data_IF_961866881703
#
_entry.id   IF_961866881703
#
_cell.length_a   1.000
_cell.length_b   1.000
_cell.length_c   1.000
_cell.angle_alpha   90.00
_cell.angle_beta   90.00
_cell.angle_gamma   90.00
#
_symmetry.space_group_name_H-M   'P 1'
#
loop_
_entity.id
_entity.type
_entity.pdbx_description
1 polymer ?
#
# COMPACT_ATOMS: atom_id res chain seq x y z
N UNK A 1 8.10 -40.06 -23.22
CA UNK A 1 6.98 -39.18 -23.40
C UNK A 1 5.84 -39.44 -23.15
N UNK A 2 6.12 -37.97 -22.44
CA UNK A 2 4.27 -37.69 -21.82
C UNK A 2 4.16 -35.86 -22.30
N UNK A 3 2.81 -35.61 -22.67
CA UNK A 3 3.12 -34.56 -23.08
C UNK A 3 1.01 -34.48 -23.67
N UNK A 4 0.54 -34.85 -22.50
CA UNK A 4 -0.88 -34.03 -22.62
C UNK A 4 -1.15 -33.16 -21.29
N UNK A 5 -0.98 -31.80 -21.30
CA UNK A 5 -1.15 -30.79 -20.25
C UNK A 5 -0.34 -29.38 -20.18
N UNK A 6 -0.37 -29.08 -21.65
CA UNK A 6 0.12 -27.47 -22.14
C UNK A 6 -0.94 -26.69 -20.83
N UNK A 7 -1.13 -26.62 -20.21
CA UNK A 7 -2.44 -25.31 -19.71
C UNK A 7 -1.60 -24.12 -19.82
N UNK A 8 -0.54 -23.83 -19.34
CA UNK A 8 0.17 -22.36 -19.30
C UNK A 8 1.74 -22.84 -18.92
N UNK A 9 2.56 -21.46 -19.07
CA UNK A 9 4.05 -21.63 -18.98
C UNK A 9 3.85 -21.35 -17.11
N UNK A 10 5.15 -21.87 -17.19
CA UNK A 10 5.88 -22.08 -15.60
C UNK A 10 5.72 -20.71 -15.10
N UNK A 11 5.60 -20.26 -13.90
CA UNK A 11 5.57 -18.47 -13.69
C UNK A 11 6.80 -18.60 -12.39
N UNK A 12 7.46 -17.69 -12.78
CA UNK A 12 7.92 -16.61 -11.62
C UNK A 12 7.40 -15.30 -11.26
N UNK A 13 6.73 -15.11 -10.22
CA UNK A 13 6.06 -14.03 -9.58
C UNK A 13 7.16 -13.50 -8.70
N UNK A 14 7.13 -12.35 -9.27
CA UNK A 14 8.69 -11.53 -8.29
C UNK A 14 7.77 -10.20 -8.11
N UNK A 15 7.88 -10.70 -6.60
CA UNK A 15 7.33 -9.10 -5.53
C UNK A 15 8.78 -8.26 -5.25
N UNK A 16 8.76 -7.15 -5.59
CA UNK A 16 9.89 -6.05 -5.34
C UNK A 16 9.27 -5.15 -4.10
N UNK A 17 9.66 -5.11 -3.26
CA UNK A 17 8.75 -4.21 -1.78
C UNK A 17 9.23 -2.74 -2.42
N UNK A 18 7.90 -2.12 -2.16
CA UNK A 18 7.87 -0.55 -2.28
C UNK A 18 8.73 0.37 -3.53
N UNK A 19 8.75 -0.60 -4.77
CA UNK A 19 9.54 0.21 -6.04
C UNK A 19 8.29 0.80 -6.93
N UNK A 20 8.38 2.40 -6.89
CA UNK A 20 7.39 2.77 -7.85
C UNK A 20 7.45 2.30 -9.54
N UNK A 21 6.25 2.58 -10.23
CA UNK A 21 6.25 2.88 -11.35
C UNK A 21 7.04 3.32 -12.37
N UNK A 22 7.48 4.86 -11.82
CA UNK A 22 8.40 5.52 -12.42
C UNK A 22 10.03 5.15 -12.66
N UNK A 23 10.24 4.67 -11.49
CA UNK A 23 11.62 4.11 -11.20
C UNK A 23 12.22 3.00 -12.54
N UNK A 24 10.95 2.01 -12.55
CA UNK A 24 10.70 1.11 -13.57
C UNK A 24 10.98 1.21 -14.93
N UNK A 25 10.55 2.80 -15.40
CA UNK A 25 10.33 3.20 -16.40
C UNK A 25 11.15 4.05 -16.44
N UNK A 26 12.29 4.45 -15.38
CA UNK A 26 13.40 5.46 -15.75
C UNK A 26 14.66 3.94 -15.96
N UNK A 27 14.25 3.12 -15.64
CA UNK A 27 15.14 1.55 -15.40
C UNK A 27 15.50 0.97 -16.69
N UNK A 28 13.99 1.33 -17.42
CA UNK A 28 13.51 0.65 -18.94
C UNK A 28 14.45 1.16 -19.83
N UNK A 29 14.35 3.07 -19.94
CA UNK A 29 14.55 3.84 -20.51
C UNK A 29 16.38 4.36 -20.37
N UNK A 30 16.71 3.27 -19.58
CA UNK A 30 18.16 2.94 -19.92
C UNK A 30 18.65 1.84 -20.36
N UNK A 31 17.69 0.83 -20.96
CA UNK A 31 18.15 -0.25 -21.54
C UNK A 31 17.85 -1.58 -20.41
N UNK A 32 17.37 -1.27 -19.56
CA UNK A 32 17.26 -2.87 -18.69
C UNK A 32 16.19 -3.13 -18.69
N UNK A 33 15.54 -4.52 -18.38
CA UNK A 33 14.13 -5.21 -18.31
C UNK A 33 14.04 -5.00 -19.68
N UNK A 34 14.78 -5.37 -20.69
CA UNK A 34 14.65 -4.77 -22.03
C UNK A 34 13.65 -6.14 -22.74
N UNK A 35 13.91 -7.51 -22.07
CA UNK A 35 12.96 -8.85 -22.37
C UNK A 35 11.34 -8.57 -21.85
N UNK A 36 11.23 -7.38 -21.22
CA UNK A 36 9.77 -7.23 -20.58
C UNK A 36 9.04 -6.38 -21.36
N UNK A 37 7.45 -6.99 -21.57
CA UNK A 37 6.68 -5.77 -22.19
C UNK A 37 6.54 -4.26 -21.41
N UNK A 38 5.71 -3.65 -21.53
CA UNK A 38 5.28 -2.52 -21.00
C UNK A 38 4.69 -2.39 -19.61
N UNK A 39 5.46 -2.18 -18.68
CA UNK A 39 4.84 -1.56 -17.45
C UNK A 39 3.39 -1.02 -17.29
N UNK A 40 2.20 -1.68 -16.94
CA UNK A 40 1.37 -1.36 -15.85
C UNK A 40 1.55 -0.18 -14.78
N UNK A 41 0.79 0.19 -14.62
CA UNK A 41 0.46 1.12 -12.79
C UNK A 41 -0.48 0.00 -12.66
N UNK A 42 0.26 -0.24 -11.33
CA UNK A 42 -0.79 -1.47 -10.26
C UNK A 42 -0.53 -0.39 -9.18
N UNK A 43 -2.01 0.11 -8.69
CA UNK A 43 -2.71 0.97 -7.81
C UNK A 43 -2.61 0.44 -6.51
N UNK A 44 -1.72 0.41 -5.35
CA UNK A 44 -1.86 0.25 -4.32
C UNK A 44 -3.36 0.75 -3.26
N UNK A 45 -3.58 0.06 -2.45
CA UNK A 45 -4.87 0.13 -1.73
C UNK A 45 -4.31 1.44 -0.74
N UNK A 46 -5.31 2.52 -0.66
CA UNK A 46 -4.95 3.45 0.99
C UNK A 46 -5.47 2.61 2.18
N UNK A 47 -4.73 2.64 3.01
CA UNK A 47 -3.47 3.11 3.41
C UNK A 47 -1.91 2.49 2.87
N UNK A 48 -1.36 2.83 2.09
CA UNK A 48 -0.19 2.64 0.91
C UNK A 48 0.53 1.45 1.75
N UNK A 49 -0.14 0.31 1.85
CA UNK A 49 1.21 -0.54 2.57
C UNK A 49 1.20 -2.03 1.94
N UNK A 50 2.34 -2.77 2.85
CA UNK A 50 2.98 -4.21 1.93
C UNK A 50 2.01 -5.08 2.87
N UNK A 51 0.93 -5.31 3.78
CA UNK A 51 0.62 -6.23 3.96
C UNK A 51 -0.94 -6.30 3.14
N UNK A 52 -1.30 -4.59 3.35
CA UNK A 52 -2.62 -4.30 2.66
C UNK A 52 -2.90 -4.68 1.33
N UNK A 53 -1.59 -3.97 0.71
CA UNK A 53 -2.04 -4.40 -1.02
C UNK A 53 -1.75 -5.93 -1.39
N UNK A 54 -0.34 -6.59 -0.91
CA UNK A 54 -0.04 -7.94 -1.16
C UNK A 54 -1.53 -8.53 -0.61
N UNK A 55 -2.69 -8.56 0.60
CA UNK A 55 -3.72 -9.20 1.03
C UNK A 55 -5.21 -8.79 -0.05
N UNK A 56 -5.03 -7.62 -0.59
CA UNK A 56 -5.68 -7.33 -1.83
C UNK A 56 -5.47 -7.43 -3.02
N UNK A 57 -4.33 -8.14 -3.71
CA UNK A 57 -3.83 -8.47 -4.81
C UNK A 57 -3.83 -9.94 -5.19
N UNK A 58 -4.03 -10.74 -4.05
CA UNK A 58 -3.73 -12.26 -3.62
C UNK A 58 -5.36 -12.11 -2.92
N UNK A 59 -6.06 -11.38 -3.11
CA UNK A 59 -7.21 -11.75 -2.20
C UNK A 59 -7.48 -12.63 -1.48
N UNK A 60 -6.45 -12.47 -0.22
CA UNK A 60 -5.56 -12.77 0.78
C UNK A 60 -6.57 -12.81 2.32
N UNK A 61 -6.52 -13.07 3.63
CA UNK A 61 -6.79 -12.79 4.15
C UNK A 61 -6.30 -11.80 4.86
N UNK A 62 -7.46 -10.20 5.09
CA UNK A 62 -6.74 -9.03 5.43
C UNK A 62 -6.04 -9.01 6.96
N UNK A 63 -4.79 -8.54 7.10
CA UNK A 63 -3.98 -8.41 8.62
C UNK A 63 -4.79 -7.70 9.42
N UNK A 64 -4.26 -7.91 10.71
CA UNK A 64 -5.10 -7.86 11.90
C UNK A 64 -5.14 -5.98 11.72
N UNK A 65 -4.17 -5.59 11.37
CA UNK A 65 -4.05 -3.82 11.03
C UNK A 65 -3.23 -3.74 10.10
N UNK A 66 -2.54 -2.14 10.20
CA UNK A 66 -2.12 -1.86 8.55
C UNK A 66 -0.54 -1.77 8.74
N UNK A 67 -0.11 -2.03 9.92
CA UNK A 67 1.53 -2.26 10.63
C UNK A 67 1.24 -3.65 11.16
N UNK A 68 2.67 -3.60 11.55
CA UNK A 68 3.18 -5.16 12.75
C UNK A 68 2.54 -4.66 14.25
N UNK A 69 2.91 -3.08 14.77
CA UNK A 69 1.93 -2.77 15.69
C UNK A 69 0.82 -2.16 15.22
N UNK A 70 -0.18 -2.96 15.71
CA UNK A 70 -1.84 -2.31 15.85
C UNK A 70 -2.74 -2.37 16.62
N UNK A 71 -3.73 -1.65 16.62
CA UNK A 71 -4.90 -1.43 17.93
C UNK A 71 -5.97 -2.69 17.50
N UNK A 72 -5.98 -3.37 18.19
CA UNK A 72 -7.40 -4.64 18.61
C UNK A 72 -8.35 -4.02 19.40
N UNK A 73 -9.08 -4.06 18.42
CA UNK A 73 -10.76 -3.34 18.68
C UNK A 73 -11.62 -4.41 19.92
N UNK A 74 -11.17 -5.80 19.92
CA UNK A 74 -11.80 -6.52 20.68
C UNK A 74 -11.27 -6.34 22.15
N UNK A 75 -9.59 -6.25 22.11
CA UNK A 75 -9.32 -6.35 23.48
C UNK A 75 -8.99 -5.02 24.17
N UNK A 76 -9.46 -4.08 23.02
CA UNK A 76 -8.71 -2.62 23.06
C UNK A 76 -7.70 -2.28 23.91
N UNK A 77 -6.58 -2.49 23.27
CA UNK A 77 -5.22 -2.47 23.32
C UNK A 77 -4.30 -2.63 22.22
N UNK A 78 -3.41 -2.34 22.26
CA UNK A 78 -2.34 -2.22 20.98
C UNK A 78 -1.58 -3.14 21.17
N UNK A 79 -1.59 -4.04 20.14
CA UNK A 79 -0.69 -5.65 20.10
C UNK A 79 0.48 -5.59 18.73
N UNK A 80 1.13 -6.75 19.17
CA UNK A 80 1.94 -6.55 18.06
C UNK A 80 3.57 -5.82 18.31
N UNK A 81 3.91 -4.88 17.19
CA UNK A 81 5.44 -4.73 17.13
C UNK A 81 6.60 -5.53 17.54
N UNK A 82 7.63 -5.04 18.02
CA UNK A 82 9.04 -5.73 18.04
C UNK A 82 9.18 -6.82 18.53
N UNK A 83 8.33 -7.45 19.73
CA UNK A 83 8.25 -8.58 20.06
C UNK A 83 8.04 -9.57 19.16
N UNK A 84 7.65 -9.61 18.06
CA UNK A 84 7.09 -9.95 16.85
C UNK A 84 8.00 -10.55 16.07
N UNK A 85 8.96 -9.73 15.96
CA UNK A 85 10.34 -10.16 15.43
C UNK A 85 11.75 -10.88 16.25
N UNK A 86 11.15 -11.02 17.60
CA UNK A 86 12.29 -11.71 18.61
C UNK A 86 11.83 -13.46 18.52
N UNK A 87 10.48 -13.75 18.26
CA UNK A 87 9.89 -14.93 18.07
C UNK A 87 10.28 -16.16 17.14
N UNK A 88 9.58 -16.96 17.09
CA UNK A 88 9.33 -17.84 15.27
C UNK A 88 8.49 -17.12 15.00
N UNK A 89 8.31 -17.05 13.38
CA UNK A 89 7.68 -17.04 12.63
C UNK A 89 6.32 -16.68 13.01
N UNK A 90 5.30 -17.23 13.81
CA UNK A 90 4.09 -17.42 14.09
C UNK A 90 4.09 -18.07 15.61
N UNK A 91 2.96 -17.68 16.11
CA UNK A 91 1.83 -17.41 16.75
C UNK A 91 0.61 -16.93 16.07
N UNK A 92 1.25 -15.69 15.38
CA UNK A 92 -0.12 -15.14 14.80
C UNK A 92 0.22 -15.21 12.68
N UNK A 93 0.61 -16.55 12.45
CA UNK A 93 0.17 -16.46 11.02
C UNK A 93 -1.16 -16.99 10.95
N UNK A 94 -2.05 -15.86 10.29
CA UNK A 94 -3.34 -16.05 9.99
C UNK A 94 -3.31 -16.97 8.81
N UNK A 95 -4.56 -18.15 8.90
CA UNK A 95 -4.48 -18.91 7.71
C UNK A 95 -4.76 -18.20 6.82
N UNK A 96 -4.63 -18.87 5.27
CA UNK A 96 -4.63 -18.54 3.89
C UNK A 96 -4.26 -16.75 3.71
N UNK A 97 -3.38 -15.88 4.91
CA UNK A 97 -2.19 -14.98 4.60
C UNK A 97 -1.48 -15.50 2.95
N UNK A 98 -1.38 -14.26 2.04
CA UNK A 98 -0.14 -13.97 1.26
C UNK A 98 1.18 -14.67 1.06
N UNK A 99 1.25 -14.67 2.59
CA UNK A 99 2.52 -15.14 3.01
C UNK A 99 2.56 -16.68 2.92
N UNK A 100 1.22 -17.37 2.76
CA UNK A 100 1.58 -18.98 3.02
C UNK A 100 1.45 -19.33 0.78
N UNK A 101 1.90 -18.96 0.92
CA UNK A 101 1.88 -18.30 -0.97
C UNK A 101 3.23 -18.52 -1.59
N UNK A 102 4.07 -17.93 -0.49
CA UNK A 102 5.71 -17.55 -0.56
C UNK A 102 6.57 -18.99 -0.76
N UNK A 103 7.17 -19.10 -2.21
CA UNK A 103 8.52 -20.14 -2.17
C UNK A 103 9.22 -19.36 -1.29
N UNK A 104 9.65 -18.14 -2.06
CA UNK A 104 10.76 -17.19 -1.15
C UNK A 104 10.48 -15.88 -0.33
N UNK A 105 11.61 -15.59 0.45
CA UNK A 105 11.05 -14.80 1.90
C UNK A 105 12.19 -14.66 1.91
N UNK A 106 13.21 -13.51 2.05
CA UNK A 106 14.22 -13.11 3.18
C UNK A 106 14.07 -13.84 4.62
N UNK A 107 15.02 -14.46 5.49
CA UNK A 107 15.08 -14.86 6.54
C UNK A 107 14.79 -14.12 7.72
N UNK A 108 13.68 -13.99 8.94
CA UNK A 108 13.89 -13.18 9.68
C UNK A 108 14.43 -12.48 10.59
N UNK A 109 15.83 -12.92 10.74
CA UNK A 109 17.04 -12.10 11.12
C UNK A 109 17.46 -11.15 10.69
N UNK A 110 17.24 -10.97 8.91
CA UNK A 110 17.16 -9.74 8.14
C UNK A 110 16.68 -8.71 8.33
N UNK A 111 15.12 -8.82 8.53
CA UNK A 111 13.87 -8.36 7.96
C UNK A 111 14.11 -6.48 9.19
N UNK A 112 15.16 -6.49 10.28
CA UNK A 112 15.47 -5.68 11.07
C UNK A 112 16.61 -5.12 10.46
N UNK A 113 17.59 -5.98 9.73
CA UNK A 113 19.13 -5.80 9.17
C UNK A 113 19.17 -4.97 8.08
N UNK A 114 17.70 -5.16 7.37
CA UNK A 114 17.71 -4.61 6.06
C UNK A 114 17.72 -2.77 6.11
N UNK A 115 17.51 -2.16 7.23
CA UNK A 115 17.05 -0.86 7.45
C UNK A 115 19.07 -0.52 7.93
N UNK A 116 19.73 -1.22 8.72
CA UNK A 116 20.89 -0.84 8.83
C UNK A 116 21.99 -0.95 8.50
N UNK A 117 22.19 -2.11 7.11
CA UNK A 117 22.90 -2.49 6.62
C UNK A 117 22.36 -3.41 5.36
N UNK A 118 21.23 -2.69 4.08
CA UNK A 118 20.52 -2.85 3.07
C UNK A 118 21.10 -3.08 1.88
N UNK A 119 22.76 -2.67 1.69
CA UNK A 119 23.17 -3.05 0.33
C UNK A 119 23.86 -4.45 0.85
N UNK A 120 24.45 -5.05 2.11
CA UNK A 120 25.00 -6.51 2.41
C UNK A 120 23.87 -7.27 1.90
N UNK A 121 22.22 -7.05 2.74
CA UNK A 121 21.28 -7.58 2.83
C UNK A 121 21.09 -8.06 1.16
N UNK A 122 20.66 -6.93 0.50
CA UNK A 122 20.48 -6.84 -0.95
C UNK A 122 21.28 -7.93 -1.89
N UNK A 123 22.90 -8.01 -1.48
CA UNK A 123 23.48 -8.76 -2.29
C UNK A 123 23.32 -9.96 -2.40
N UNK A 124 23.51 -10.49 -0.58
CA UNK A 124 23.32 -11.84 0.39
C UNK A 124 21.54 -12.29 -0.02
N UNK A 125 20.79 -11.64 0.04
CA UNK A 125 19.05 -12.06 -1.31
C UNK A 125 19.42 -12.29 -2.48
N UNK A 126 19.51 -11.70 -3.01
CA UNK A 126 20.23 -11.92 -4.49
C UNK A 126 20.76 -13.06 -4.75
N UNK A 127 21.51 -13.36 -4.10
CA UNK A 127 22.28 -14.88 -4.54
C UNK A 127 21.37 -15.80 -3.76
N UNK A 128 20.73 -15.89 -2.61
CA UNK A 128 19.67 -17.06 -1.88
C UNK A 128 18.19 -17.12 -2.82
N UNK A 129 17.90 -15.95 -3.33
CA UNK A 129 16.72 -16.10 -4.28
C UNK A 129 16.99 -16.98 -5.71
N UNK A 130 17.99 -16.49 -6.21
CA UNK A 130 18.65 -17.34 -7.37
C UNK A 130 19.11 -18.64 -7.44
N UNK A 131 19.83 -19.12 -6.54
CA UNK A 131 19.69 -20.43 -5.43
C UNK A 131 18.54 -21.13 -5.08
N UNK A 132 17.93 -20.72 -4.57
CA UNK A 132 16.40 -21.29 -4.28
C UNK A 132 15.46 -21.62 -5.64
N UNK A 133 15.69 -20.50 -6.29
CA UNK A 133 13.97 -20.70 -7.53
C UNK A 133 15.21 -21.65 -8.73
N UNK A 134 16.30 -21.60 -8.76
CA UNK A 134 17.24 -22.79 -9.65
C UNK A 134 16.86 -24.03 -8.94
N UNK A 135 17.01 -24.09 -7.72
CA UNK A 135 16.73 -25.52 -6.77
C UNK A 135 15.25 -25.91 -7.06
N UNK A 136 14.52 -25.55 -7.04
CA UNK A 136 12.84 -25.30 -7.18
C UNK A 136 12.28 -26.49 -7.73
N UNK A 137 11.56 -26.76 -7.86
CA UNK A 137 10.65 -27.73 -8.78
C UNK A 137 9.95 -26.84 -9.86
N UNK A 138 9.97 -27.44 -11.26
CA UNK A 138 10.56 -26.83 -12.62
C UNK A 138 8.57 -27.13 -13.05
N UNK A 139 7.46 -27.51 -12.74
CA UNK A 139 6.57 -28.25 -12.85
C UNK A 139 5.36 -26.86 -12.03
N UNK A 140 5.71 -26.37 -11.21
CA UNK A 140 4.79 -25.31 -10.56
C UNK A 140 5.07 -24.19 -10.55
N UNK A 141 4.23 -22.83 -10.45
CA UNK A 141 5.06 -21.61 -10.32
C UNK A 141 5.77 -21.13 -9.02
N UNK A 142 5.91 -20.18 -9.23
CA UNK A 142 7.07 -19.69 -8.15
C UNK A 142 7.19 -18.29 -7.60
N UNK A 143 6.70 -18.24 -6.54
CA UNK A 143 6.47 -16.78 -5.51
C UNK A 143 7.61 -16.22 -4.86
N UNK A 144 8.41 -15.21 -5.15
CA UNK A 144 9.11 -14.45 -4.29
C UNK A 144 9.21 -13.39 -4.07
N UNK A 145 9.21 -12.88 -2.59
CA UNK A 145 9.10 -11.62 -2.20
C UNK A 145 10.60 -10.73 -1.66
N UNK A 146 11.33 -10.08 -2.33
CA UNK A 146 12.16 -9.28 -2.23
C UNK A 146 12.44 -8.05 -1.29
N UNK A 147 12.07 -7.80 -0.03
CA UNK A 147 12.06 -7.01 0.88
C UNK A 147 13.36 -5.44 0.73
N UNK A 148 14.31 -6.11 0.09
CA UNK A 148 15.77 -5.32 -0.45
C UNK A 148 15.49 -3.97 -0.25
N UNK A 149 14.96 -4.19 -1.44
CA UNK A 149 14.28 -2.83 -2.36
C UNK A 149 13.71 -1.30 -1.87
N UNK A 150 12.62 -1.89 -0.67
CA UNK A 150 12.04 -0.84 0.25
C UNK A 150 13.18 -0.07 0.91
N UNK A 151 13.98 -1.36 2.02
CA UNK A 151 14.77 -0.89 2.56
C UNK A 151 15.90 -0.01 2.05
N UNK A 152 16.42 -0.51 1.17
CA UNK A 152 17.25 0.23 -0.03
C UNK A 152 16.65 2.08 -0.22
N UNK A 153 15.40 2.02 -0.44
CA UNK A 153 14.87 3.31 -0.91
C UNK A 153 14.70 4.10 0.32
N UNK A 154 14.43 4.05 1.19
CA UNK A 154 13.99 4.11 2.49
C UNK A 154 15.61 5.01 3.35
N UNK A 155 16.28 4.09 3.26
CA UNK A 155 17.95 4.11 4.35
C UNK A 155 18.46 4.82 2.90
N UNK A 156 18.45 4.80 1.57
CA UNK A 156 19.77 5.24 0.74
C UNK A 156 18.69 5.97 -0.70
N UNK A 157 17.99 6.19 -1.05
CA UNK A 157 16.75 6.83 -2.19
C UNK A 157 17.22 6.12 -3.38
N UNK A 158 16.75 6.62 -4.64
CA UNK A 158 16.35 6.27 -5.55
C UNK A 158 17.84 5.69 -6.63
N UNK A 159 19.19 6.58 -6.68
CA UNK A 159 20.37 6.10 -6.74
C UNK A 159 20.92 4.56 -6.48
N UNK A 160 20.38 4.64 -5.07
CA UNK A 160 21.05 3.12 -4.26
C UNK A 160 20.04 2.04 -5.25
N UNK A 161 18.88 2.20 -5.33
CA UNK A 161 17.81 1.27 -5.80
C UNK A 161 18.35 1.30 -7.40
N UNK A 162 18.59 1.66 -7.99
CA UNK A 162 19.11 2.07 -9.48
C UNK A 162 20.25 0.76 -9.89
N UNK A 163 20.87 0.75 -9.00
CA UNK A 163 22.26 -0.08 -9.15
C UNK A 163 21.69 -1.58 -8.44
N UNK A 164 20.76 -1.25 -7.87
CA UNK A 164 19.74 -2.86 -6.82
C UNK A 164 19.05 -3.38 -8.33
N UNK A 165 18.70 -2.76 -9.15
CA UNK A 165 17.55 -3.08 -10.05
C UNK A 165 18.80 -3.30 -11.84
N UNK A 166 19.86 -3.05 -11.64
CA UNK A 166 20.92 -2.90 -12.55
C UNK A 166 21.22 -4.84 -12.10
N UNK A 167 21.35 -5.14 -11.02
CA UNK A 167 21.69 -6.09 -10.16
C UNK A 167 20.23 -7.05 -11.05
N UNK A 168 19.67 -7.03 -10.32
CA UNK A 168 18.44 -7.57 -10.50
C UNK A 168 18.30 -8.33 -12.29
N UNK A 169 18.26 -7.23 -13.03
CA UNK A 169 18.04 -7.09 -14.56
C UNK A 169 19.29 -8.65 -14.99
N UNK A 170 20.08 -8.50 -14.47
CA UNK A 170 21.32 -9.34 -15.05
C UNK A 170 20.59 -10.74 -14.41
N UNK A 171 20.51 -10.93 -13.10
CA UNK A 171 19.51 -12.27 -12.66
C UNK A 171 18.39 -12.68 -13.71
N UNK A 172 17.19 -11.92 -13.81
CA UNK A 172 16.44 -12.30 -14.71
C UNK A 172 17.16 -12.80 -15.82
N UNK A 173 17.56 -11.75 -16.76
CA UNK A 173 18.60 -12.45 -18.02
C UNK A 173 18.94 -13.72 -17.79
N UNK A 174 19.88 -14.00 -16.92
CA UNK A 174 20.13 -15.11 -16.15
C UNK A 174 19.17 -16.38 -16.34
N UNK A 175 17.81 -16.13 -15.63
CA UNK A 175 17.07 -16.99 -14.85
C UNK A 175 16.59 -17.68 -16.47
N UNK A 176 16.37 -16.15 -17.31
CA UNK A 176 15.31 -16.44 -18.47
C UNK A 176 16.49 -17.31 -19.66
N UNK A 177 17.82 -17.17 -20.07
CA UNK A 177 18.53 -18.15 -20.07
C UNK A 177 18.24 -19.46 -19.96
N UNK A 178 18.34 -19.47 -18.88
CA UNK A 178 18.21 -21.04 -17.91
C UNK A 178 16.91 -21.64 -18.32
N UNK A 179 16.26 -20.91 -17.86
CA UNK A 179 14.84 -21.66 -17.82
C UNK A 179 14.25 -21.52 -19.58
N UNK A 180 14.21 -20.79 -20.40
CA UNK A 180 13.93 -20.69 -21.69
C UNK A 180 12.59 -19.96 -21.75
N UNK A 181 11.98 -20.11 -22.74
CA UNK A 181 10.95 -19.42 -23.27
C UNK A 181 9.43 -19.53 -22.49
N UNK A 182 9.44 -20.82 -21.79
CA UNK A 182 8.57 -21.56 -21.41
C UNK A 182 8.26 -21.17 -20.31
N UNK A 183 8.95 -20.35 -19.13
CA UNK A 183 9.18 -19.20 -17.75
C UNK A 183 8.70 -17.98 -18.12
N UNK A 184 7.54 -17.89 -17.94
CA UNK A 184 7.10 -16.53 -17.97
C UNK A 184 7.32 -15.98 -16.28
N UNK A 185 8.32 -14.62 -16.57
CA UNK A 185 8.50 -13.55 -15.16
C UNK A 185 7.39 -12.35 -15.42
N UNK A 186 6.77 -12.62 -14.26
CA UNK A 186 6.02 -11.33 -13.61
C UNK A 186 6.39 -10.81 -12.70
N UNK A 187 6.93 -9.30 -12.98
CA UNK A 187 7.42 -8.53 -12.26
C UNK A 187 6.60 -7.33 -11.28
N UNK A 188 6.23 -7.30 -10.35
CA UNK A 188 5.56 -6.47 -9.84
C UNK A 188 6.35 -5.82 -8.40
N UNK A 189 5.21 -4.79 -8.21
CA UNK A 189 5.89 -3.99 -6.65
C UNK A 189 4.34 -3.82 -5.88
N UNK A 190 4.09 -4.25 -4.72
CA UNK A 190 2.76 -4.07 -3.56
C UNK A 190 2.82 -2.58 -3.56
N UNK A 191 3.86 -1.86 -3.99
CA UNK A 191 3.03 0.07 -4.05
C UNK A 191 4.17 1.06 -4.11
N UNK A 192 4.08 1.86 -4.52
CA UNK A 192 5.25 2.95 -4.85
C UNK A 192 5.97 3.79 -3.73
N UNK A 193 6.48 4.99 -3.98
CA UNK A 193 7.43 5.44 -2.87
C UNK A 193 7.16 6.82 -3.41
N UNK A 194 6.65 7.45 -2.03
CA UNK A 194 7.10 9.27 -2.11
C UNK A 194 8.88 9.86 -2.05
N UNK A 195 9.62 10.24 -2.85
CA UNK A 195 11.28 10.23 -2.66
C UNK A 195 11.58 11.63 -2.39
N UNK A 196 10.59 12.73 -2.07
CA UNK A 196 11.17 13.43 -1.42
C UNK A 196 11.64 13.29 0.06
N UNK A 197 12.43 14.59 0.68
CA UNK A 197 12.83 14.52 1.85
C UNK A 197 11.26 14.55 3.16
N UNK A 198 12.31 13.67 3.85
CA UNK A 198 10.85 13.39 4.64
C UNK A 198 10.76 14.04 6.24
N UNK A 199 10.03 14.45 7.21
CA UNK A 199 10.31 14.99 8.42
C UNK A 199 9.03 14.58 9.10
N UNK A 200 8.93 14.74 10.82
CA UNK A 200 8.02 14.12 11.12
C UNK A 200 6.83 14.83 11.59
N UNK A 201 5.48 14.31 11.49
CA UNK A 201 4.35 15.52 11.89
C UNK A 201 4.53 15.05 13.03
N UNK A 202 4.05 16.59 13.67
CA UNK A 202 3.73 16.62 15.53
C UNK A 202 2.21 15.93 15.70
N UNK A 203 2.00 14.89 15.12
CA UNK A 203 0.65 14.76 15.59
C UNK A 203 0.29 14.23 17.01
N UNK A 204 0.51 13.41 17.19
CA UNK A 204 0.79 13.21 18.73
C UNK A 204 0.76 14.19 19.90
N UNK A 205 1.54 15.17 19.72
CA UNK A 205 1.83 16.11 20.49
C UNK A 205 0.73 17.06 20.44
N UNK A 206 0.21 17.79 18.85
CA UNK A 206 -0.84 18.04 18.46
C UNK A 206 -1.87 17.81 19.64
N UNK A 207 -2.34 16.78 19.27
CA UNK A 207 -3.48 15.61 20.01
C UNK A 207 -3.69 16.15 21.48
N UNK A 208 -2.78 15.96 22.40
CA UNK A 208 -2.23 16.32 23.36
C UNK A 208 -2.58 17.39 23.91
N UNK A 209 -2.31 18.83 23.26
CA UNK A 209 -2.41 20.18 23.36
C UNK A 209 -4.20 20.25 22.89
N UNK A 210 -4.47 19.93 22.59
CA UNK A 210 -5.88 20.21 22.23
C UNK A 210 -6.46 19.15 23.40
N UNK A 211 -6.03 18.72 24.24
CA UNK A 211 -6.43 18.02 24.84
C UNK A 211 -6.90 16.50 25.10
N UNK A 212 -6.31 15.73 24.30
CA UNK A 212 -6.76 14.20 23.89
C UNK A 212 -5.80 13.68 24.63
N UNK A 213 -6.18 12.10 26.14
CA UNK A 213 -4.90 11.79 26.38
C UNK A 213 -4.56 10.37 25.18
N UNK A 214 -3.39 10.39 25.05
CA UNK A 214 -2.82 9.45 24.40
C UNK A 214 -2.39 7.67 25.13
N UNK A 215 -3.33 6.51 24.50
CA UNK A 215 -3.01 5.35 25.32
C UNK A 215 -2.72 4.01 24.56
N UNK A 216 -1.82 3.62 24.91
CA UNK A 216 -1.91 2.04 24.44
C UNK A 216 -3.58 1.05 24.88
N UNK A 217 -3.72 1.62 25.59
CA UNK A 217 -5.44 0.84 26.04
C UNK A 217 -6.22 2.31 26.06
N UNK A 218 -7.66 1.57 25.21
CA UNK A 218 -8.66 2.50 25.50
C UNK A 218 -9.71 1.77 26.80
N UNK A 219 -9.80 2.64 27.55
CA UNK A 219 -11.04 2.76 28.79
C UNK A 219 -12.35 3.60 28.48
N UNK A 220 -13.52 2.55 28.30
CA UNK A 220 -14.69 3.51 28.33
C UNK A 220 -15.13 4.32 29.13
N UNK A 221 -14.51 5.34 30.54
CA UNK A 221 -14.67 6.00 31.13
C UNK A 221 -14.23 6.98 31.30
N UNK A 222 -13.18 7.22 30.02
CA UNK A 222 -12.59 8.87 30.14
C UNK A 222 -13.05 9.27 28.16
N UNK A 223 -13.60 9.81 28.13
CA UNK A 223 -14.18 10.32 26.44
C UNK A 223 -13.41 11.03 25.47
N UNK A 224 -12.00 11.34 26.03
CA UNK A 224 -11.25 12.07 25.04
C UNK A 224 -9.77 11.17 25.11
N UNK A 225 -10.13 9.60 25.47
CA UNK A 225 -8.92 9.17 24.73
C UNK A 225 -9.07 8.59 23.25
N UNK A 226 -7.37 8.27 22.66
CA UNK A 226 -7.01 7.99 21.40
C UNK A 226 -6.18 6.65 21.37
N UNK A 227 -5.72 5.88 20.90
CA UNK A 227 -4.89 5.34 20.10
C UNK A 227 -4.22 5.68 18.91
N UNK A 228 -3.22 5.33 18.85
CA UNK A 228 -2.34 6.09 17.42
C UNK A 228 -0.88 5.19 17.74
N UNK A 229 -1.08 3.93 17.13
CA UNK A 229 -0.19 3.13 17.14
C UNK A 229 1.28 3.60 15.86
N UNK A 230 1.86 3.41 16.17
CA UNK A 230 3.50 4.08 15.95
C UNK A 230 4.63 2.81 15.72
N UNK A 231 4.84 2.52 14.70
CA UNK A 231 5.61 1.40 14.22
C UNK A 231 6.71 1.99 13.14
N UNK A 232 6.50 1.86 11.69
CA UNK A 232 7.20 2.19 10.78
C UNK A 232 7.06 3.89 10.40
N UNK A 233 7.99 3.87 9.81
CA UNK A 233 8.11 5.84 9.73
C UNK A 233 7.48 5.84 8.05
N UNK A 234 6.25 6.03 7.96
CA UNK A 234 4.82 6.37 7.40
C UNK A 234 4.50 7.26 6.79
N UNK A 235 3.93 7.58 5.95
CA UNK A 235 2.92 8.97 5.52
C UNK A 235 1.38 8.58 5.33
N UNK A 236 0.89 7.83 6.73
CA UNK A 236 -0.59 7.58 7.29
C UNK A 236 -0.39 7.89 8.53
N UNK A 237 -1.32 7.68 9.56
CA UNK A 237 -1.61 7.69 10.70
C UNK A 237 -2.74 6.85 10.95
N UNK A 238 -3.32 5.70 11.77
CA UNK A 238 -4.67 4.96 12.22
C UNK A 238 -4.85 5.57 13.77
N UNK A 239 -6.03 5.97 13.58
CA UNK A 239 -6.38 6.78 14.71
C UNK A 239 -7.83 5.60 15.29
N UNK A 240 -7.30 5.37 16.47
CA UNK A 240 -8.44 4.97 17.54
C UNK A 240 -9.14 5.54 18.46
N UNK A 241 -10.39 6.04 18.62
CA UNK A 241 -11.30 6.50 19.62
C UNK A 241 -11.81 5.67 20.78
N UNK A 242 -11.48 5.97 21.53
CA UNK A 242 -12.44 5.37 23.02
C UNK A 242 -13.92 5.76 23.04
N UNK A 243 -14.61 6.80 22.32
CA UNK A 243 -15.99 7.12 21.96
C UNK A 243 -16.11 7.67 20.68
N UNK A 244 -17.35 7.22 20.08
CA UNK A 244 -17.45 7.58 18.83
C UNK A 244 -17.36 9.44 18.57
N UNK A 245 -18.36 9.43 19.84
CA UNK A 245 -18.76 11.32 19.51
C UNK A 245 -17.56 11.96 19.44
N UNK A 246 -16.19 11.75 19.69
CA UNK A 246 -14.74 12.21 19.60
C UNK A 246 -14.26 12.06 18.62
N UNK A 247 -14.75 11.02 17.20
CA UNK A 247 -14.13 11.04 15.55
C UNK A 247 -14.52 12.15 14.43
N UNK A 248 -15.68 13.28 14.99
CA UNK A 248 -15.67 14.17 14.15
C UNK A 248 -14.83 15.37 15.53
N UNK A 249 -14.38 15.31 16.34
CA UNK A 249 -13.02 16.69 16.76
C UNK A 249 -12.39 16.05 16.54
N UNK A 250 -11.61 14.69 16.48
CA UNK A 250 -10.76 14.32 16.46
C UNK A 250 -10.26 14.79 14.24
N UNK A 251 -11.33 14.24 13.79
CA UNK A 251 -11.08 14.87 11.98
C UNK A 251 -11.31 16.42 11.97
N UNK A 252 -12.16 16.88 12.39
CA UNK A 252 -12.61 18.47 12.25
C UNK A 252 -10.80 19.22 12.88
N UNK A 253 -10.39 18.76 13.79
CA UNK A 253 -8.58 19.29 14.55
C UNK A 253 -7.66 18.71 13.37
N UNK A 254 -7.87 18.10 12.44
CA UNK A 254 -6.83 17.32 11.92
C UNK A 254 -6.88 18.43 10.87
N UNK A 255 -7.68 19.14 10.57
CA UNK A 255 -7.78 20.23 9.37
C UNK A 255 -6.55 21.03 9.55
N UNK A 256 -5.93 21.24 10.77
CA UNK A 256 -5.05 22.55 11.61
C UNK A 256 -3.86 21.73 11.62
N UNK A 257 -3.95 20.57 11.45
CA UNK A 257 -2.39 20.12 11.99
C UNK A 257 -1.33 19.81 10.36
N UNK A 258 0.15 20.61 10.73
CA UNK A 258 0.54 21.25 9.09
C UNK A 258 1.04 19.77 8.94
N UNK A 259 1.36 19.38 7.72
CA UNK A 259 2.00 17.87 7.18
C UNK A 259 0.44 16.87 7.09
N UNK A 260 -1.07 17.28 7.86
CA UNK A 260 -1.95 16.07 6.88
C UNK A 260 -2.51 16.54 6.17
N UNK A 261 -2.67 15.78 4.82
CA UNK A 261 -3.26 16.07 3.68
C UNK A 261 -4.66 16.13 4.13
N UNK A 262 -5.31 14.97 4.13
CA UNK A 262 -6.80 14.55 4.77
C UNK A 262 -6.87 13.45 5.92
N UNK A 263 -8.23 13.57 6.29
CA UNK A 263 -8.22 12.60 7.28
C UNK A 263 -9.74 11.81 6.38
N UNK A 264 -9.78 10.61 6.80
CA UNK A 264 -11.21 9.35 6.31
C UNK A 264 -11.34 9.08 7.99
N UNK A 265 -13.08 9.09 7.66
CA UNK A 265 -13.68 8.53 9.04
C UNK A 265 -14.96 8.43 8.11
N UNK A 266 -16.04 7.45 9.55
CA UNK A 266 -17.55 7.35 8.52
C UNK A 266 -18.26 8.00 9.68
N UNK A 267 -19.45 8.81 8.94
CA UNK A 267 -20.68 9.42 9.25
C UNK A 267 -21.46 8.33 9.99
N UNK A 268 -23.03 8.88 10.79
CA UNK A 268 -23.70 8.30 11.51
C UNK A 268 -24.46 7.50 10.97
N UNK A 269 -24.46 7.80 9.23
CA UNK A 269 -24.90 6.73 7.74
C UNK A 269 -23.69 6.02 7.41
N UNK A 270 -22.70 6.11 8.17
CA UNK A 270 -22.12 4.70 7.28
C UNK A 270 -21.76 5.17 5.96
N UNK A 271 -21.46 6.91 5.48
CA UNK A 271 -21.21 7.39 4.33
C UNK A 271 -19.60 7.85 5.19
N UNK A 272 -18.61 7.75 3.88
CA UNK A 272 -16.97 8.15 4.51
C UNK A 272 -16.81 9.87 3.99
N UNK A 273 -16.98 10.52 4.98
CA UNK A 273 -16.16 11.75 5.43
C UNK A 273 -15.20 11.89 5.31
N UNK A 274 -14.34 12.71 3.97
CA UNK A 274 -13.33 13.41 4.08
C UNK A 274 -13.10 14.96 4.26
N UNK A 275 -12.30 14.92 5.75
CA UNK A 275 -11.69 16.33 5.98
C UNK A 275 -10.35 16.73 6.21
N UNK A 276 -9.71 17.55 5.75
CA UNK A 276 -8.44 18.60 5.25
C UNK A 276 -8.68 19.88 5.02
N UNK A 277 -7.32 20.15 5.49
CA UNK A 277 -6.78 22.05 5.05
C UNK A 277 -7.46 22.18 3.91
N UNK A 278 -7.74 21.89 2.70
CA UNK A 278 -8.31 22.34 1.56
C UNK A 278 -9.79 21.73 1.42
N UNK A 279 -10.85 21.52 2.24
CA UNK A 279 -11.74 21.53 2.77
C UNK A 279 -12.83 20.48 3.40
N UNK A 280 -14.04 19.92 3.24
CA UNK A 280 -14.65 18.82 3.60
C UNK A 280 -15.59 17.81 2.53
N UNK A 281 -15.76 16.95 2.60
CA UNK A 281 -16.63 16.21 1.65
C UNK A 281 -16.77 14.59 1.90
N UNK A 282 -18.01 14.39 1.48
CA UNK A 282 -18.93 13.30 2.06
C UNK A 282 -18.57 11.98 0.67
N UNK A 283 -18.81 11.13 0.98
CA UNK A 283 -18.49 9.94 -0.43
C UNK A 283 -19.40 9.22 -0.42
N UNK A 284 -20.32 8.81 -0.87
CA UNK A 284 -21.86 8.02 -0.94
C UNK A 284 -21.38 6.64 -1.56
N UNK A 285 -21.57 5.25 -1.47
CA UNK A 285 -21.81 4.49 -2.63
C UNK A 285 -23.39 3.56 -2.43
N UNK A 286 -23.26 3.58 -3.44
CA UNK A 286 -24.85 2.93 -4.41
C UNK A 286 -24.35 1.46 -4.90
N UNK A 287 -25.09 0.27 -4.63
CA UNK A 287 -24.77 -0.75 -5.82
C UNK A 287 -25.88 -1.30 -6.45
N UNK A 288 -25.88 -1.13 -8.00
CA UNK A 288 -27.17 -1.55 -8.69
C UNK A 288 -27.07 -2.33 -9.52
N UNK A 289 -27.52 -3.68 -9.73
CA UNK A 289 -27.05 -5.14 -11.03
C UNK A 289 -25.72 -5.30 -10.93
N UNK A 290 -25.14 -5.24 -9.52
CA UNK A 290 -23.96 -5.90 -9.24
C UNK A 290 -22.98 -4.51 -9.92
N UNK A 291 -23.48 -3.18 -10.19
CA UNK A 291 -22.67 -2.20 -10.71
C UNK A 291 -22.57 -1.36 -9.38
N UNK A 292 -20.98 -1.00 -8.97
CA UNK A 292 -20.75 0.04 -8.14
C UNK A 292 -21.39 1.74 -8.56
N UNK A 293 -21.63 2.54 -7.73
CA UNK A 293 -21.61 3.91 -8.38
C UNK A 293 -21.36 4.43 -7.14
N UNK A 294 -20.59 5.92 -7.11
CA UNK A 294 -19.72 6.54 -5.93
C UNK A 294 -20.99 7.93 -6.28
N UNK A 295 -20.91 8.43 -5.04
CA UNK A 295 -21.22 10.20 -5.68
C UNK A 295 -20.48 10.85 -3.97
N UNK A 296 -19.45 11.97 -4.64
CA UNK A 296 -18.76 12.91 -3.95
C UNK A 296 -19.62 14.40 -4.12
N UNK A 297 -19.38 14.67 -2.87
CA UNK A 297 -20.26 15.83 -2.63
C UNK A 297 -19.50 16.99 -1.34
N UNK A 298 -18.82 17.96 -1.81
CA UNK A 298 -18.34 18.68 -1.44
C UNK A 298 -18.73 19.59 -0.46
N UNK A 299 -19.11 19.78 0.93
CA UNK A 299 -19.39 20.79 2.03
C UNK A 299 -18.77 22.14 2.06
N UNK A 300 -17.60 21.95 2.36
CA UNK A 300 -16.40 23.18 2.08
C UNK A 300 -15.94 23.18 1.25
N UNK A 301 -14.88 23.70 0.63
CA UNK A 301 -13.84 23.81 -0.53
C UNK A 301 -13.62 22.00 -1.00
N UNK A 302 -12.72 21.17 -1.57
CA UNK A 302 -12.40 20.01 -2.26
C UNK A 302 -11.42 19.27 -2.06
N UNK A 303 -11.31 18.86 -0.70
CA UNK A 303 -9.98 18.59 -0.02
C UNK A 303 -9.66 16.97 -1.09
N UNK A 304 -10.20 16.21 -2.43
CA UNK A 304 -9.85 15.20 -2.85
C UNK A 304 -9.73 16.09 -4.69
N UNK A 305 -9.57 17.21 -4.79
CA UNK A 305 -9.28 17.85 -5.97
C UNK A 305 -10.13 17.05 -7.34
N UNK A 306 -11.87 17.17 -6.62
CA UNK A 306 -12.55 15.94 -7.55
C UNK A 306 -13.56 17.21 -8.32
N UNK A 307 -14.17 18.33 -8.11
CA UNK A 307 -15.09 19.36 -8.96
C UNK A 307 -14.70 19.62 -9.75
N UNK A 308 -13.58 19.79 -10.64
CA UNK A 308 -13.33 20.07 -11.89
C UNK A 308 -13.56 18.56 -13.11
N UNK A 309 -13.31 17.39 -12.42
CA UNK A 309 -13.37 16.13 -13.16
C UNK A 309 -15.05 15.88 -13.18
N UNK A 310 -16.15 16.36 -11.76
CA UNK A 310 -17.02 15.53 -11.57
C UNK A 310 -17.94 16.53 -12.49
N UNK A 311 -17.21 18.00 -12.79
CA UNK A 311 -18.44 18.36 -13.70
C UNK A 311 -18.12 18.33 -14.96
N UNK A 312 -17.02 17.78 -15.15
CA UNK A 312 -16.69 17.50 -16.78
C UNK A 312 -17.54 16.25 -17.32
N UNK A 313 -17.65 15.25 -16.30
CA UNK A 313 -18.13 14.11 -16.56
C UNK A 313 -19.99 14.35 -16.52
N UNK A 314 -20.48 15.45 -15.80
CA UNK A 314 -21.77 16.25 -15.84
C UNK A 314 -22.09 16.49 -17.14
N UNK A 315 -21.33 17.21 -17.75
CA UNK A 315 -21.94 17.47 -19.14
C UNK A 315 -21.61 17.12 -19.95
N UNK A 316 -21.09 15.73 -20.03
CA UNK A 316 -20.78 14.57 -20.84
C UNK A 316 -21.89 13.58 -20.70
N UNK A 317 -22.59 13.81 -19.65
CA UNK A 317 -24.12 12.26 -19.44
C UNK A 317 -23.78 11.84 -18.63
N UNK A 318 -22.61 11.38 -18.13
CA UNK A 318 -21.82 10.33 -17.53
C UNK A 318 -22.23 10.06 -15.98
N UNK A 319 -22.81 11.30 -15.55
CA UNK A 319 -23.26 11.86 -14.19
C UNK A 319 -24.92 11.37 -13.95
N UNK A 320 -25.36 10.25 -12.81
CA UNK A 320 -26.85 10.79 -12.81
C UNK A 320 -27.66 11.87 -11.90
N UNK A 321 -28.62 12.01 -12.61
CA UNK A 321 -29.58 12.67 -11.87
C UNK A 321 -29.40 12.90 -10.33
N UNK A 322 -29.26 11.96 -9.74
CA UNK A 322 -28.76 11.85 -8.11
C UNK A 322 -27.06 11.89 -7.91
N UNK A 323 -27.02 12.32 -8.70
CA UNK A 323 -25.28 13.07 -8.49
C UNK A 323 -24.00 11.54 -8.64
N UNK A 324 -24.47 10.56 -9.05
CA UNK A 324 -23.75 9.12 -8.96
C UNK A 324 -23.33 8.87 -9.87
N UNK A 325 -21.51 8.43 -9.97
CA UNK A 325 -20.73 7.85 -10.96
C UNK A 325 -20.89 6.39 -10.97
N UNK A 326 -20.54 6.08 -12.20
CA UNK A 326 -20.17 4.19 -12.45
C UNK A 326 -19.21 4.24 -11.64
N UNK A 327 -18.69 3.37 -10.74
CA UNK A 327 -17.33 2.97 -10.41
C UNK A 327 -15.81 2.74 -11.94
N UNK A 328 -16.13 1.74 -12.74
CA UNK A 328 -15.43 1.71 -14.12
C UNK A 328 -15.22 3.71 -14.58
N UNK A 329 -16.37 4.03 -14.91
CA UNK A 329 -15.86 6.02 -15.37
C UNK A 329 -14.74 6.39 -14.21
N UNK A 330 -15.40 6.32 -13.16
CA UNK A 330 -14.58 6.72 -12.36
C UNK A 330 -13.03 6.34 -11.73
N UNK A 331 -13.00 5.20 -12.62
CA UNK A 331 -11.45 4.68 -12.50
C UNK A 331 -10.85 5.23 -13.48
N UNK A 332 -11.36 4.78 -14.77
CA UNK A 332 -10.71 5.53 -16.14
C UNK A 332 -10.17 7.14 -16.14
N UNK A 333 -11.43 7.66 -15.48
CA UNK A 333 -10.75 9.26 -15.18
C UNK A 333 -9.95 9.97 -13.98
N UNK A 334 -9.84 8.60 -12.87
CA UNK A 334 -9.04 8.98 -12.00
C UNK A 334 -7.81 8.44 -11.51
N UNK A 335 -7.15 6.98 -12.32
CA UNK A 335 -6.54 6.19 -12.36
C UNK A 335 -4.81 7.24 -12.19
N UNK A 336 -4.80 8.33 -12.96
CA UNK A 336 -3.60 8.92 -12.93
C UNK A 336 -3.80 10.36 -12.34
N UNK A 337 -4.81 10.54 -11.78
CA UNK A 337 -5.04 11.65 -10.80
C UNK A 337 -3.82 11.88 -9.87
N UNK A 338 -3.69 13.13 -8.84
CA UNK A 338 -3.63 13.46 -7.86
C UNK A 338 -3.48 11.94 -6.71
N UNK A 339 -4.57 11.91 -6.87
CA UNK A 339 -5.15 10.80 -5.67
C UNK A 339 -5.59 9.23 -6.61
N UNK A 340 -4.80 8.42 -6.64
CA UNK A 340 -5.78 7.52 -8.26
C UNK A 340 -6.63 6.90 -7.30
N UNK A 341 -7.54 6.90 -8.27
CA UNK A 341 -8.78 5.76 -7.97
C UNK A 341 -9.56 6.51 -6.71
N UNK A 342 -8.89 7.61 -6.59
CA UNK A 342 -9.24 8.28 -5.36
C UNK A 342 -11.12 8.36 -4.54
N UNK A 343 -11.84 8.12 -5.54
CA UNK A 343 -13.23 7.90 -4.53
C UNK A 343 -13.31 6.48 -4.08
N UNK A 344 -13.35 5.32 -4.55
CA UNK A 344 -12.85 3.71 -4.59
C UNK A 344 -12.08 3.70 -3.54
N UNK A 345 -10.99 4.03 -3.63
CA UNK A 345 -9.82 4.09 -2.67
C UNK A 345 -10.05 4.54 -1.19
N UNK A 346 -10.07 5.86 -0.99
CA UNK A 346 -10.55 6.19 0.16
C UNK A 346 -12.08 5.85 0.85
N UNK A 347 -12.87 5.51 -0.01
CA UNK A 347 -14.14 4.64 0.41
C UNK A 347 -13.62 3.15 1.31
N UNK A 348 -13.26 2.52 0.10
CA UNK A 348 -12.97 0.84 0.74
C UNK A 348 -11.85 1.06 1.57
N UNK A 349 -11.29 2.41 2.48
CA UNK A 349 -10.15 2.47 3.52
C UNK A 349 -10.26 1.97 4.86
N UNK A 350 -11.95 2.98 5.15
CA UNK A 350 -12.58 2.94 6.14
C UNK A 350 -13.40 1.90 5.93
N UNK A 351 -14.21 1.49 4.79
CA UNK A 351 -16.03 0.83 4.83
C UNK A 351 -15.25 -0.53 4.56
N UNK A 352 -14.15 -1.31 3.63
CA UNK A 352 -14.37 -2.72 3.64
C UNK A 352 -12.78 -3.09 4.91
N UNK A 353 -13.24 -4.51 4.84
CA UNK A 353 -12.32 -4.81 5.78
C UNK A 353 -10.94 -5.01 5.33
N UNK A 354 -10.06 -3.85 4.89
CA UNK A 354 -8.28 -4.06 4.40
C UNK A 354 -7.57 -4.24 5.61
N UNK A 355 -8.16 -4.50 6.21
CA UNK A 355 -7.30 -4.93 7.82
C UNK A 355 -8.63 -5.16 9.15
N UNK A 356 -8.28 -6.38 9.58
CA UNK A 356 -9.41 -6.44 10.69
C UNK A 356 -9.99 -5.30 11.52
N UNK A 357 -8.92 -4.98 12.18
CA UNK A 357 -9.00 -3.64 12.83
C UNK A 357 -9.17 -2.59 12.60
N UNK A 358 -9.77 -1.72 11.50
CA UNK A 358 -10.27 -0.52 10.87
C UNK A 358 -10.20 0.28 12.14
N UNK A 359 -9.50 1.31 11.43
CA UNK A 359 -9.29 2.18 12.62
C UNK A 359 -10.64 3.19 12.30
N UNK A 360 -10.91 4.39 13.41
CA UNK A 360 -12.19 5.53 13.47
C UNK A 360 -12.00 6.48 12.77
N UNK A 361 -10.69 7.06 12.67
CA UNK A 361 -10.19 7.94 11.71
C UNK A 361 -8.79 7.48 11.23
N UNK A 362 -8.52 7.28 9.53
CA UNK A 362 -7.47 6.82 9.01
C UNK A 362 -6.95 8.52 8.58
N UNK A 363 -5.69 8.60 8.54
CA UNK A 363 -5.25 9.97 8.12
C UNK A 363 -3.92 9.77 6.63
N UNK A 364 -4.10 10.76 5.91
CA UNK A 364 -3.17 10.55 4.69
C UNK A 364 -2.10 11.76 4.98
N UNK A 365 -1.03 11.57 4.78
CA UNK A 365 -0.33 12.77 5.56
C UNK A 365 0.26 13.07 4.16
N UNK A 366 1.06 14.45 3.89
CA UNK A 366 1.33 15.26 2.59
C UNK A 366 2.54 14.27 2.51
N UNK A 367 3.45 14.61 1.14
CA UNK A 367 4.01 13.98 0.67
C UNK A 367 5.20 15.44 1.62
N UNK A 368 6.84 14.55 1.96
CA UNK A 368 7.95 15.58 2.72
C UNK A 368 6.92 15.04 4.14
N UNK A 369 6.13 14.33 4.88
CA UNK A 369 6.39 14.03 6.03
C UNK A 369 5.74 12.57 6.23
N UNK A 370 6.43 12.03 7.25
CA UNK A 370 5.56 11.08 8.06
C UNK A 370 5.30 11.12 9.52
N UNK A 371 4.55 9.57 9.87
CA UNK A 371 4.18 9.14 11.04
C UNK A 371 5.22 8.01 11.81
N UNK A 372 5.52 7.79 12.89
CA UNK A 372 5.86 6.71 13.39
C UNK A 372 6.79 6.17 14.59
N UNK A 373 7.28 5.14 15.21
CA UNK A 373 7.99 5.68 15.92
C UNK A 373 9.03 6.52 16.36
N UNK A 374 9.29 7.52 17.09
CA UNK A 374 10.70 8.31 17.91
C UNK A 374 11.71 7.70 17.54
N UNK A 375 12.13 6.49 18.08
CA UNK A 375 13.18 5.64 18.25
C UNK A 375 14.13 5.76 17.04
N UNK A 376 12.88 4.89 16.31
CA UNK A 376 13.69 4.91 14.84
C UNK A 376 14.03 5.72 13.53
N UNK A 377 12.94 6.89 13.47
CA UNK A 377 13.82 8.10 13.81
C UNK A 377 15.01 8.66 14.15
N UNK A 378 15.50 8.63 14.95
CA UNK A 378 16.83 8.83 15.78
C UNK A 378 18.05 7.94 14.55
N UNK A 379 17.59 6.76 14.14
CA UNK A 379 19.02 6.20 13.86
C UNK A 379 18.94 6.15 12.46
N UNK A 380 17.89 6.50 11.70
CA UNK A 380 17.45 6.51 9.83
C UNK A 380 17.29 7.63 9.61
N UNK A 381 17.75 8.08 8.47
CA UNK A 381 17.23 9.19 7.53
C UNK A 381 16.47 8.86 6.62
N UNK A 382 15.55 9.24 6.98
CA UNK A 382 14.61 8.61 6.32
C UNK A 382 14.55 9.61 4.66
N UNK A 383 15.17 8.93 3.65
CA UNK A 383 14.92 9.25 2.48
C UNK A 383 14.06 9.41 1.23
N UNK A 384 13.04 8.67 1.74
CA UNK A 384 11.69 8.03 0.80
C UNK A 384 10.51 7.56 1.81
N UNK A 385 9.76 7.39 1.67
CA UNK A 385 8.12 7.18 2.72
C UNK A 385 6.77 6.96 1.80
N UNK A 386 6.05 5.76 2.36
CA UNK A 386 5.00 5.64 1.61
C UNK A 386 3.90 5.89 2.68
N UNK A 387 2.34 5.24 2.13
CA UNK A 387 1.32 5.23 3.32
C UNK A 387 0.18 5.96 3.21
N UNK A 388 0.49 7.55 2.29
CA UNK A 388 -0.97 8.30 1.80
C UNK A 388 -1.20 7.84 0.85
N UNK A 389 -1.93 8.42 0.46
CA UNK A 389 -3.15 8.29 -0.91
C UNK A 389 -2.44 8.93 -2.16
N UNK A 390 -1.60 9.65 -1.70
CA UNK A 390 -0.82 10.34 -2.95
C UNK A 390 -0.78 9.33 -4.10
N UNK A 391 0.06 9.94 -5.26
CA UNK A 391 -0.08 9.48 -6.48
C UNK A 391 1.43 8.75 -6.28
N UNK A 392 2.71 9.14 -5.93
CA UNK A 392 3.59 8.57 -5.32
C UNK A 392 3.60 7.48 -4.49
N UNK A 393 2.84 7.25 -3.80
CA UNK A 393 3.10 6.20 -2.45
C UNK A 393 1.89 4.91 -3.76
N UNK A 394 0.90 5.57 -4.13
CA UNK A 394 0.08 4.54 -4.44
C UNK A 394 0.60 3.82 -5.70
N UNK A 395 0.78 4.02 -6.75
CA UNK A 395 1.96 3.70 -7.84
C UNK A 395 3.17 2.48 -8.08
N UNK A 396 2.85 1.44 -7.59
CA UNK A 396 3.30 0.30 -8.04
C UNK A 396 3.36 -0.14 -9.36
N UNK A 397 4.06 -0.71 -9.60
CA UNK A 397 3.98 -1.19 -11.39
C UNK A 397 3.97 -2.82 -11.49
N UNK A 398 3.59 -3.54 -12.83
CA UNK A 398 3.10 -4.43 -12.64
C UNK A 398 3.58 -4.91 -14.12
N UNK A 399 4.56 -6.08 -14.45
CA UNK A 399 5.25 -6.42 -16.21
C UNK A 399 5.43 -7.57 -16.40
N UNK A 400 5.58 -8.18 -17.58
CA UNK A 400 5.23 -9.58 -17.78
C UNK A 400 6.39 -9.96 -19.09
N UNK A 401 6.54 -10.77 -19.21
CA UNK A 401 7.71 -10.93 -20.24
C UNK A 401 6.81 -11.59 -21.32
N UNK A 402 5.80 -12.05 -21.45
CA UNK A 402 4.71 -12.66 -22.14
C UNK A 402 3.48 -11.64 -22.54
N UNK A 403 2.80 -11.29 -21.05
CA UNK A 403 1.63 -10.28 -21.60
C UNK A 403 1.78 -9.30 -21.52
N UNK A 404 0.82 -8.65 -22.49
CA UNK A 404 0.47 -7.16 -22.35
C UNK A 404 -0.71 -6.75 -21.51
N UNK A 405 -0.59 -5.91 -20.54
CA UNK A 405 -1.09 -5.65 -19.11
C UNK A 405 -2.00 -4.66 -19.58
N UNK A 406 -3.20 -4.74 -19.28
CA UNK A 406 -3.86 -3.11 -19.06
C UNK A 406 -3.10 -2.09 -18.83
N UNK A 407 -3.01 -1.00 -19.04
CA UNK A 407 -2.22 0.42 -18.84
C UNK A 407 -2.33 0.26 -17.43
N UNK A 408 -3.60 0.36 -16.28
CA UNK A 408 -3.78 0.60 -14.81
C UNK A 408 -4.62 -0.89 -14.42
N UNK A 409 -4.27 -1.54 -13.30
CA UNK A 409 -4.82 -2.45 -12.64
C UNK A 409 -4.74 -1.83 -11.23
N UNK A 410 -6.22 -1.79 -10.85
CA UNK A 410 -6.36 -1.97 -9.07
C UNK A 410 -5.59 -3.26 -8.70
N UNK A 411 -5.66 -2.94 -7.10
CA UNK A 411 -5.03 -4.38 -6.53
C UNK A 411 -6.01 -5.20 -6.07
N UNK A 412 -7.17 -5.07 -6.08
CA UNK A 412 -8.43 -5.86 -5.98
C UNK A 412 -8.43 -6.66 -6.84
N UNK A 413 -8.36 -6.21 -8.32
CA UNK A 413 -8.28 -6.63 -9.21
C UNK A 413 -7.07 -7.83 -10.03
N UNK A 414 -5.95 -7.41 -9.21
CA UNK A 414 -4.67 -7.61 -9.68
C UNK A 414 -4.80 -9.65 -9.81
N UNK A 415 -5.24 -9.75 -9.00
CA UNK A 415 -4.93 -11.69 -9.07
C UNK A 415 -5.27 -12.18 -10.28
N UNK A 416 -6.39 -11.61 -11.04
CA UNK A 416 -6.71 -12.18 -12.12
C UNK A 416 -4.89 -11.95 -13.38
N UNK A 417 -4.41 -11.14 -12.89
CA UNK A 417 -3.45 -10.46 -13.68
C UNK A 417 -1.82 -11.21 -12.97
N UNK A 418 -1.81 -11.73 -12.02
CA UNK A 418 -0.94 -12.30 -11.40
C UNK A 418 -0.86 -13.70 -11.26
N UNK A 419 -2.05 -14.27 -10.91
CA UNK A 419 -2.25 -15.59 -11.42
C UNK A 419 -3.19 -16.40 -12.38
N UNK A 420 -3.26 -15.91 -13.19
CA UNK A 420 -4.44 -16.28 -14.29
C UNK A 420 -3.54 -16.57 -15.78
#
# INVERSE_FOLDING_TARGET
MHRPGVSRPRRLLLCLDGVPHELILAARNRGLFDGFLAPSRLLSPFPTMTNVALSAMFSATPPNGYESLYFDKQSKHQAGGIGKYLGRRTPDKMPSSYMDQLDYQEPLAFEFLIYVAPEKIWRADMRRFHEQFSAAPQDRDYFAFLKGTDGLLHAQGPARLAVALETLDKILREIREFCGRETEIVLFSDHGMNLEDNKRVNLATELRRKGFTLNSQLNQNNGRQLSIPAFGLCSYAAIYCGDHEVVSEVSDFLCNVPGIDFSVSLDEAGNVLVKGPAGSALIERRIEDQTTFYRYSTQAGDPLEMSQLLSNLRRDGRIDASGFVADDVLFSTTHSHKYPDALANVYRSVSTHRVKHTADVLVSIKDGYYYGWSAFARVVKLRATHGNALRQSSNAFLMSTHRDLPECIRADEAGAYLLG
#
